data_IF_068307072169
#
_entry.id   IF_068307072169
#
_cell.length_a   1.000
_cell.length_b   1.000
_cell.length_c   1.000
_cell.angle_alpha   90.00
_cell.angle_beta   90.00
_cell.angle_gamma   90.00
#
_symmetry.space_group_name_H-M   'P 1'
#
loop_
_entity.id
_entity.type
_entity.pdbx_description
1 polymer ?
#
# COMPACT_ATOMS: atom_id res chain seq x y z
N UNK A 1 21.32 -0.75 50.30
CA UNK A 1 21.21 -0.17 48.80
C UNK A 1 21.96 -1.27 48.45
N UNK A 2 21.34 -1.32 47.22
CA UNK A 2 22.52 -2.71 45.98
C UNK A 2 22.47 -1.70 45.12
N UNK A 3 24.15 -1.83 44.59
CA UNK A 3 24.31 -1.38 43.24
C UNK A 3 23.96 -2.32 42.23
N UNK A 4 22.86 -1.50 41.11
CA UNK A 4 22.37 -2.05 40.18
C UNK A 4 23.72 -1.92 39.26
N UNK A 5 25.06 -3.16 38.93
CA UNK A 5 25.48 -3.29 38.06
C UNK A 5 25.28 -3.30 36.14
N UNK A 6 25.48 -2.20 35.75
CA UNK A 6 25.23 -1.86 34.41
C UNK A 6 26.26 -2.60 33.44
N UNK A 7 26.02 -3.88 33.14
CA UNK A 7 27.16 -4.34 31.87
C UNK A 7 26.58 -3.79 30.51
N UNK A 8 27.41 -2.55 30.37
CA UNK A 8 27.30 -2.05 29.11
C UNK A 8 27.79 -3.65 27.69
N UNK A 9 26.08 -3.71 27.14
CA UNK A 9 26.11 -4.63 26.04
C UNK A 9 27.03 -3.87 24.71
N UNK A 10 27.71 -4.27 24.31
CA UNK A 10 29.23 -4.16 23.65
C UNK A 10 27.96 -4.06 22.01
N UNK A 11 27.70 -3.21 21.77
CA UNK A 11 27.08 -2.86 20.38
C UNK A 11 28.32 -3.08 19.71
N UNK A 12 28.54 -3.99 19.32
CA UNK A 12 29.15 -4.38 17.71
C UNK A 12 28.06 -4.05 16.66
N UNK A 13 28.29 -3.04 15.68
CA UNK A 13 27.25 -2.86 14.67
C UNK A 13 27.61 -3.98 13.64
N UNK A 14 26.94 -4.94 13.97
CA UNK A 14 26.41 -5.68 12.81
C UNK A 14 26.69 -4.68 11.46
N UNK A 15 27.37 -4.38 11.04
CA UNK A 15 27.70 -3.84 9.27
C UNK A 15 27.02 -5.40 8.42
N UNK A 16 26.20 -5.17 7.68
CA UNK A 16 25.94 -6.25 7.00
C UNK A 16 25.92 -5.08 5.74
N UNK A 17 27.20 -5.41 5.27
CA UNK A 17 27.64 -4.69 3.55
C UNK A 17 26.28 -5.49 2.94
N UNK A 18 25.71 -4.01 2.67
CA UNK A 18 24.65 -4.60 1.43
C UNK A 18 25.16 -4.04 0.39
N UNK A 19 26.28 -4.87 -0.36
CA UNK A 19 26.90 -4.91 -1.59
C UNK A 19 25.91 -4.44 -2.68
N UNK A 20 25.34 -3.17 -3.01
CA UNK A 20 24.39 -3.26 -4.24
C UNK A 20 23.79 -1.72 -4.13
N UNK A 21 24.43 -0.93 -3.89
CA UNK A 21 23.66 0.50 -3.89
C UNK A 21 24.66 1.81 -4.94
N UNK A 22 23.71 1.73 -6.12
CA UNK A 22 24.33 3.24 -6.76
C UNK A 22 24.06 4.23 -5.58
N UNK A 23 25.14 5.05 -4.98
CA UNK A 23 25.43 6.01 -4.93
C UNK A 23 23.98 7.28 -3.89
N UNK A 24 23.87 6.47 -2.63
CA UNK A 24 22.82 7.11 -1.82
C UNK A 24 23.27 6.63 -0.29
N UNK A 25 24.36 7.34 0.76
CA UNK A 25 24.54 6.81 1.72
C UNK A 25 23.37 6.91 2.60
N UNK A 26 22.67 6.34 3.12
CA UNK A 26 21.58 6.19 4.22
C UNK A 26 22.19 6.15 5.37
N UNK A 27 22.56 7.34 6.24
CA UNK A 27 22.71 7.50 7.61
C UNK A 27 22.07 6.06 8.40
N UNK A 28 22.62 5.18 8.50
CA UNK A 28 21.54 4.08 9.07
C UNK A 28 21.75 3.76 10.80
N UNK A 29 20.89 4.80 11.07
CA UNK A 29 21.17 5.14 12.79
C UNK A 29 19.65 4.41 13.16
N UNK A 30 18.82 3.71 12.53
CA UNK A 30 17.41 2.79 12.51
C UNK A 30 17.88 1.23 12.60
N UNK A 31 17.15 1.11 13.70
CA UNK A 31 17.48 -0.86 14.24
C UNK A 31 15.95 -1.10 13.13
N UNK A 32 16.37 -1.92 12.02
CA UNK A 32 15.25 -2.97 12.03
C UNK A 32 15.23 -4.10 12.49
N UNK A 33 14.23 -4.62 12.65
CA UNK A 33 13.30 -5.91 13.06
C UNK A 33 13.05 -6.57 12.02
N UNK A 34 13.11 -7.52 12.35
CA UNK A 34 12.91 -8.58 11.37
C UNK A 34 11.13 -8.92 11.34
N UNK A 35 10.16 -9.05 10.44
CA UNK A 35 8.91 -9.00 10.64
C UNK A 35 8.12 -10.22 11.49
N UNK A 36 8.69 -10.81 11.77
CA UNK A 36 8.44 -12.41 11.95
C UNK A 36 6.63 -12.64 12.48
N UNK A 37 6.07 -12.73 13.15
CA UNK A 37 4.67 -13.08 13.31
C UNK A 37 4.03 -12.30 12.21
N UNK A 38 4.33 -10.80 12.08
CA UNK A 38 3.68 -9.99 11.21
C UNK A 38 3.52 -10.17 9.98
N UNK A 39 4.24 -11.22 9.40
CA UNK A 39 4.09 -12.01 7.90
C UNK A 39 3.01 -12.46 7.75
N UNK A 40 2.58 -13.40 8.35
CA UNK A 40 1.27 -14.00 8.44
C UNK A 40 0.06 -13.05 8.68
N UNK A 41 0.16 -12.20 9.57
CA UNK A 41 -0.97 -10.95 9.14
C UNK A 41 -1.15 -10.20 7.62
N UNK A 42 0.08 -9.99 7.38
CA UNK A 42 1.04 -9.29 6.13
C UNK A 42 -0.15 -10.14 5.26
N UNK A 43 -0.03 -11.70 4.92
CA UNK A 43 -0.52 -12.80 3.97
C UNK A 43 -2.06 -12.61 4.18
N UNK A 44 -2.61 -12.48 5.05
CA UNK A 44 -4.38 -12.81 5.49
C UNK A 44 -4.69 -11.60 4.86
N UNK A 45 -4.16 -10.02 5.39
CA UNK A 45 -4.70 -8.95 5.10
C UNK A 45 -4.74 -9.24 3.41
N UNK A 46 -3.67 -9.42 2.91
CA UNK A 46 -3.46 -9.51 0.97
C UNK A 46 -4.38 -10.16 0.87
N UNK A 47 -4.78 -11.48 1.17
CA UNK A 47 -6.06 -12.41 0.90
C UNK A 47 -7.46 -11.65 0.73
N UNK A 48 -7.33 -11.55 1.76
CA UNK A 48 -8.83 -10.67 2.47
C UNK A 48 -9.08 -9.06 1.15
N UNK A 49 -8.20 -8.28 1.02
CA UNK A 49 -8.03 -7.39 0.25
C UNK A 49 -8.75 -7.73 -1.00
N UNK A 50 -8.08 -8.79 -1.74
CA UNK A 50 -8.13 -9.55 -2.78
C UNK A 50 -9.56 -10.15 -2.94
N UNK A 51 -10.04 -10.89 -1.89
CA UNK A 51 -11.21 -11.04 -1.88
C UNK A 51 -12.51 -10.43 -2.04
N UNK A 52 -11.99 -9.21 -1.08
CA UNK A 52 -12.61 -7.94 -1.40
C UNK A 52 -13.04 -7.38 -2.69
N UNK A 53 -12.05 -7.34 -3.27
CA UNK A 53 -12.21 -6.83 -4.88
C UNK A 53 -13.24 -7.64 -5.79
N UNK A 54 -12.51 -8.40 -5.99
CA UNK A 54 -13.23 -10.19 -6.74
C UNK A 54 -14.80 -9.84 -6.29
N UNK A 55 -14.94 -9.97 -5.14
CA UNK A 55 -16.41 -9.83 -4.65
C UNK A 55 -17.37 -8.49 -4.78
N UNK A 56 -16.67 -7.30 -4.78
CA UNK A 56 -16.85 -5.99 -5.51
C UNK A 56 -17.34 -6.41 -6.91
N UNK A 57 -16.12 -6.74 -7.72
CA UNK A 57 -16.53 -6.63 -9.20
C UNK A 57 -17.52 -7.40 -9.54
N UNK A 58 -17.56 -8.80 -8.89
CA UNK A 58 -18.90 -9.81 -9.74
C UNK A 58 -20.11 -9.34 -8.67
N UNK A 59 -20.20 -8.59 -8.05
CA UNK A 59 -21.25 -7.64 -7.31
C UNK A 59 -22.04 -6.82 -8.44
N UNK A 60 -20.88 -5.79 -9.29
CA UNK A 60 -21.19 -5.03 -9.78
C UNK A 60 -21.61 -5.71 -11.29
N UNK A 61 -20.35 -6.35 -11.40
CA UNK A 61 -21.06 -6.81 -13.30
C UNK A 61 -21.81 -7.76 -13.12
N UNK A 62 -22.63 -8.05 -12.36
CA UNK A 62 -24.14 -9.13 -12.22
C UNK A 62 -24.77 -7.90 -12.35
N UNK A 63 -24.88 -7.02 -12.23
CA UNK A 63 -26.10 -6.01 -12.39
C UNK A 63 -26.44 -5.72 -14.00
N UNK A 64 -27.29 -5.33 -14.52
CA UNK A 64 -27.48 -5.17 -16.17
C UNK A 64 -26.86 -3.80 -16.43
N UNK A 65 -26.08 -4.15 -17.49
CA UNK A 65 -24.82 -3.10 -17.79
C UNK A 65 -25.53 -1.80 -18.04
N UNK A 66 -24.43 -0.56 -17.62
CA UNK A 66 -25.15 0.49 -17.45
C UNK A 66 -23.10 1.55 -17.25
N UNK A 67 -23.48 2.70 -17.90
CA UNK A 67 -22.17 3.04 -18.25
C UNK A 67 -21.62 3.30 -16.50
N UNK A 68 -22.53 3.39 -15.71
CA UNK A 68 -22.34 4.06 -14.31
C UNK A 68 -21.56 2.87 -13.82
N UNK A 69 -21.81 1.72 -14.12
CA UNK A 69 -20.94 0.53 -13.08
C UNK A 69 -19.33 0.72 -13.39
N UNK A 70 -19.11 1.43 -14.31
CA UNK A 70 -17.56 1.82 -14.45
C UNK A 70 -16.98 2.55 -13.03
N UNK A 71 -17.96 3.47 -12.75
CA UNK A 71 -17.78 4.01 -11.44
C UNK A 71 -17.32 3.11 -9.96
N UNK A 72 -18.05 1.87 -9.51
CA UNK A 72 -17.88 1.60 -8.51
C UNK A 72 -16.57 0.43 -9.08
N UNK A 73 -16.10 0.15 -10.00
CA UNK A 73 -15.14 -0.69 -10.70
C UNK A 73 -13.95 -0.02 -10.87
N UNK A 74 -13.74 1.64 -10.78
CA UNK A 74 -12.26 2.04 -10.96
C UNK A 74 -12.29 2.67 -9.47
N UNK A 75 -12.86 3.03 -8.96
CA UNK A 75 -13.22 3.43 -7.34
C UNK A 75 -12.74 2.00 -6.60
N UNK A 76 -13.02 1.13 -6.59
CA UNK A 76 -12.23 -0.35 -6.20
C UNK A 76 -11.13 -0.16 -6.63
N UNK A 77 -10.72 -0.13 -8.09
CA UNK A 77 -9.22 -0.74 -8.01
C UNK A 77 -8.48 0.21 -7.53
N UNK A 78 -8.72 1.59 -7.20
CA UNK A 78 -8.27 3.07 -6.95
C UNK A 78 -7.80 2.37 -5.43
N UNK A 79 -8.90 1.93 -4.50
CA UNK A 79 -8.79 1.55 -3.23
C UNK A 79 -7.84 0.23 -3.03
N UNK A 80 -8.14 -0.53 -4.09
CA UNK A 80 -7.22 -2.01 -3.64
C UNK A 80 -5.85 -1.24 -4.40
N UNK A 81 -5.36 -0.38 -5.10
CA UNK A 81 -3.72 0.13 -5.43
C UNK A 81 -3.36 0.77 -4.06
N UNK A 82 -3.96 1.81 -3.92
CA UNK A 82 -3.79 2.00 -2.26
C UNK A 82 -3.19 1.81 -1.53
N UNK A 83 -4.60 0.27 -0.82
CA UNK A 83 -4.01 -0.71 0.10
C UNK A 83 -3.13 -1.41 -0.53
N UNK A 84 -2.52 -2.01 -1.34
CA UNK A 84 -1.46 -2.35 -1.84
C UNK A 84 0.48 -1.49 -1.67
N UNK A 85 -0.34 -0.79 -1.82
CA UNK A 85 0.62 0.49 -1.75
C UNK A 85 1.57 0.44 -0.02
N UNK A 86 0.02 1.10 0.54
CA UNK A 86 0.54 0.75 2.37
C UNK A 86 1.30 -0.50 2.60
N UNK A 87 0.60 -1.72 1.91
CA UNK A 87 0.71 -2.91 2.53
C UNK A 87 2.51 -2.91 2.34
N UNK A 88 2.72 -2.38 1.17
CA UNK A 88 4.40 -3.11 0.27
C UNK A 88 5.62 -1.88 1.23
N UNK A 89 4.72 -0.98 2.20
CA UNK A 89 6.26 -0.31 2.88
C UNK A 89 6.13 -0.45 4.23
N UNK A 90 5.67 -2.23 4.56
CA UNK A 90 5.68 -1.88 5.98
C UNK A 90 6.82 -2.82 6.28
N UNK A 91 7.50 -3.47 4.84
CA UNK A 91 8.74 -4.37 4.71
C UNK A 91 9.63 -3.86 4.98
N UNK A 92 10.61 -3.27 6.47
CA UNK A 92 11.34 -2.85 6.94
C UNK A 92 12.82 -3.69 7.06
N UNK A 93 12.60 -4.80 6.52
CA UNK A 93 13.94 -5.73 7.27
C UNK A 93 15.60 -5.05 7.12
N UNK A 94 14.89 -4.72 5.95
CA UNK A 94 16.37 -3.65 5.32
C UNK A 94 16.24 -2.10 4.97
N UNK A 95 17.40 -1.76 4.79
CA UNK A 95 17.32 0.11 4.05
C UNK A 95 17.25 -0.25 2.79
N UNK A 96 17.24 -1.78 1.73
CA UNK A 96 17.59 -1.77 0.32
C UNK A 96 15.59 -2.30 0.23
N UNK A 97 15.64 -2.81 0.92
CA UNK A 97 13.58 -3.69 1.22
C UNK A 97 13.14 -2.12 1.56
N UNK A 98 13.44 -1.83 2.50
CA UNK A 98 12.82 -0.04 2.45
C UNK A 98 12.28 0.89 1.36
N UNK A 99 13.62 0.80 0.57
CA UNK A 99 13.52 2.03 -0.55
C UNK A 99 12.71 1.26 -1.71
N UNK A 100 12.79 -0.02 -2.16
CA UNK A 100 11.68 -0.90 -3.07
C UNK A 100 10.68 -0.71 -2.59
N UNK A 101 9.89 -0.88 -1.37
CA UNK A 101 9.17 -0.77 -0.53
C UNK A 101 8.32 0.34 -1.07
N UNK A 102 9.06 1.62 -0.75
CA UNK A 102 8.59 2.87 -0.79
C UNK A 102 8.64 3.52 -2.50
N UNK A 103 9.46 2.79 -3.26
CA UNK A 103 9.25 3.00 -4.72
C UNK A 103 8.01 2.28 -5.23
N UNK A 104 7.46 0.88 -4.90
CA UNK A 104 5.81 0.38 -5.13
C UNK A 104 5.10 1.33 -4.14
N UNK A 105 5.15 1.63 -3.24
CA UNK A 105 4.09 2.53 -2.93
C UNK A 105 3.82 3.62 -3.34
N UNK A 106 5.07 4.49 -4.21
CA UNK A 106 4.95 5.79 -5.02
C UNK A 106 3.98 5.18 -6.37
N UNK A 107 4.03 4.18 -7.09
CA UNK A 107 3.77 3.42 -8.26
C UNK A 107 2.65 3.11 -8.04
N UNK A 108 2.23 2.58 -7.18
CA UNK A 108 0.80 2.08 -6.57
C UNK A 108 -0.24 3.32 -6.24
N UNK A 109 0.62 4.32 -5.31
CA UNK A 109 -0.49 5.28 -4.98
C UNK A 109 -0.71 6.04 -6.77
N UNK A 110 0.30 6.13 -7.37
CA UNK A 110 -0.11 7.16 -9.15
C UNK A 110 -1.13 6.71 -9.75
N UNK A 111 -1.38 4.94 -9.77
CA UNK A 111 -2.23 4.03 -10.50
C UNK A 111 -3.43 4.68 -9.37
N UNK A 112 -3.79 4.42 -8.17
CA UNK A 112 -4.76 4.28 -7.64
C UNK A 112 -5.26 6.06 -7.38
N UNK A 113 -4.16 6.56 -7.90
CA UNK A 113 -4.73 8.00 -8.10
C UNK A 113 -5.37 8.57 -9.83
N UNK A 114 -4.72 7.70 -11.14
CA UNK A 114 -5.37 7.48 -12.16
C UNK A 114 -6.64 7.20 -12.37
N UNK A 115 -7.01 5.66 -11.40
CA UNK A 115 -8.06 5.48 -11.20
C UNK A 115 -9.01 5.73 -10.46
N UNK A 116 -8.80 6.79 -9.42
CA UNK A 116 -10.24 7.53 -8.84
C UNK A 116 -10.39 8.96 -9.54
N UNK A 117 -9.63 9.59 -10.35
CA UNK A 117 -10.00 10.42 -11.17
C UNK A 117 -11.31 10.02 -12.14
N UNK A 118 -10.71 9.14 -12.69
CA UNK A 118 -11.31 8.27 -14.12
C UNK A 118 -12.63 7.92 -13.30
N UNK A 119 -12.49 7.44 -12.10
CA UNK A 119 -13.44 7.19 -11.31
C UNK A 119 -15.09 8.28 -11.42
N UNK A 120 -14.45 9.36 -11.00
CA UNK A 120 -14.58 10.55 -10.72
C UNK A 120 -15.45 11.19 -12.20
N UNK A 121 -14.38 11.06 -12.97
CA UNK A 121 -14.90 11.58 -14.38
C UNK A 121 -16.32 10.80 -14.88
N UNK A 122 -16.23 9.65 -14.83
CA UNK A 122 -17.89 8.79 -14.83
C UNK A 122 -18.76 8.87 -14.26
N UNK A 123 -18.25 9.19 -12.89
CA UNK A 123 -19.94 9.98 -12.52
C UNK A 123 -20.26 11.18 -13.00
N UNK A 124 -19.08 12.25 -13.21
CA UNK A 124 -19.70 13.54 -13.40
C UNK A 124 -20.46 14.01 -15.29
N UNK A 125 -19.57 12.54 -16.22
CA UNK A 125 -20.35 12.24 -17.16
C UNK A 125 -21.32 11.95 -17.50
N UNK A 126 -22.17 11.02 -16.50
CA UNK A 126 -23.45 10.04 -16.17
C UNK A 126 -24.28 11.31 -15.84
N UNK A 127 -24.00 12.07 -14.72
CA UNK A 127 -24.76 13.00 -13.93
C UNK A 127 -25.01 14.20 -15.06
N UNK A 128 -24.21 14.47 -15.95
CA UNK A 128 -24.23 15.67 -17.22
C UNK A 128 -25.23 14.98 -17.87
N UNK A 129 -25.44 13.89 -18.64
CA UNK A 129 -26.16 13.31 -19.56
C UNK A 129 -27.24 12.98 -18.94
N UNK A 130 -27.51 13.16 -17.69
CA UNK A 130 -29.09 12.79 -16.98
C UNK A 130 -29.86 13.88 -16.28
N UNK A 131 -28.42 15.46 -16.80
CA UNK A 131 -28.89 16.56 -16.03
C UNK A 131 -28.73 16.68 -14.43
N UNK A 132 -28.57 15.62 -13.72
CA UNK A 132 -28.27 15.53 -12.42
C UNK A 132 -27.49 16.50 -11.63
N UNK A 133 -28.16 16.88 -10.41
CA UNK A 133 -27.39 17.84 -9.65
C UNK A 133 -26.06 16.85 -9.38
N UNK A 134 -25.03 17.93 -8.55
CA UNK A 134 -23.65 17.20 -8.49
C UNK A 134 -23.71 18.18 -6.96
N UNK A 135 -23.12 16.74 -6.33
CA UNK A 135 -22.55 17.00 -4.71
C UNK A 135 -23.62 17.29 -4.26
N UNK A 136 -25.04 16.54 -4.24
CA UNK A 136 -26.46 16.80 -3.72
C UNK A 136 -26.77 15.25 -3.15
#
# INVERSE_FOLDING_TARGET
MSQMNYDPVKSEPNIVEDDDTDGVDVLGTRRYRPMGRFKFYYYIVQLLVFCLLIGILINVWTKPYSFFLWHPTFASLSLYFYIQGILQVQWTESSTRRLKGARIHSVCNGLGTIFIVIAFSIVAANKNNLGAMHFT
#
